data_IF_735176070752
#
_entry.id   IF_735176070752
#
_cell.length_a   1.000
_cell.length_b   1.000
_cell.length_c   1.000
_cell.angle_alpha   90.00
_cell.angle_beta   90.00
_cell.angle_gamma   90.00
#
_symmetry.space_group_name_H-M   'P 1'
#
loop_
_entity.id
_entity.type
_entity.pdbx_description
1 polymer ?
#
# COMPACT_ATOMS: atom_id res chain seq x y z
N UNK A 1 -6.85 4.80 -0.13
CA UNK A 1 -7.85 5.52 0.60
C UNK A 1 -8.57 4.64 0.62
N UNK A 2 -9.24 4.95 2.07
CA UNK A 2 -10.29 4.07 3.00
C UNK A 2 -11.38 4.71 3.47
N UNK A 3 -12.61 4.52 3.33
CA UNK A 3 -14.27 5.04 3.74
C UNK A 3 -14.44 4.80 5.26
N UNK A 4 -14.39 5.52 5.99
CA UNK A 4 -14.57 5.03 7.62
C UNK A 4 -16.07 5.83 7.89
N UNK A 5 -16.43 5.13 8.52
CA UNK A 5 -17.82 5.59 9.28
C UNK A 5 -18.10 4.51 10.55
N UNK A 6 -19.12 5.04 11.43
CA UNK A 6 -20.12 4.10 12.14
C UNK A 6 -21.29 3.91 11.58
N UNK A 7 -21.98 2.60 11.30
CA UNK A 7 -23.37 2.20 11.69
C UNK A 7 -23.92 1.32 13.04
N UNK A 8 -24.99 1.84 13.53
CA UNK A 8 -25.70 1.51 14.79
C UNK A 8 -27.17 1.57 14.22
N UNK A 9 -27.71 0.24 14.63
CA UNK A 9 -28.91 0.15 15.14
C UNK A 9 -29.66 -0.32 16.55
N UNK A 10 -30.21 0.90 16.67
CA UNK A 10 -31.20 1.43 18.25
C UNK A 10 -31.60 0.31 18.18
N UNK A 11 -32.70 -0.16 17.54
CA UNK A 11 -33.46 -1.47 17.51
C UNK A 11 -32.41 -2.75 17.98
N UNK A 12 -31.55 -2.63 17.71
CA UNK A 12 -30.60 -4.15 18.35
C UNK A 12 -29.18 -3.20 18.24
N UNK A 13 -29.13 -2.88 20.02
CA UNK A 13 -27.89 -2.38 19.88
C UNK A 13 -26.78 -3.24 20.54
N UNK A 14 -27.00 -4.28 20.89
CA UNK A 14 -25.55 -5.57 20.99
C UNK A 14 -25.51 -6.32 19.70
N UNK A 15 -26.36 -5.76 18.71
CA UNK A 15 -25.35 -6.62 17.16
C UNK A 15 -24.87 -5.59 16.39
N UNK A 16 -23.74 -6.24 15.57
CA UNK A 16 -22.78 -5.71 14.47
C UNK A 16 -23.62 -5.56 13.44
N UNK A 17 -23.63 -4.50 12.84
CA UNK A 17 -24.10 -3.91 11.48
C UNK A 17 -23.68 -4.46 9.79
N UNK A 18 -23.80 -4.88 9.14
CA UNK A 18 -23.26 -4.61 8.24
C UNK A 18 -23.85 -3.63 7.05
N UNK A 19 -22.32 -3.21 6.31
CA UNK A 19 -23.13 -2.31 5.60
C UNK A 19 -22.03 -2.39 3.97
N UNK A 20 -22.49 -1.93 3.01
CA UNK A 20 -22.28 -1.78 1.53
C UNK A 20 -22.07 -0.60 0.99
N UNK A 21 -20.90 -0.44 0.60
CA UNK A 21 -20.40 0.37 -0.18
C UNK A 21 -21.30 0.93 -2.11
N UNK A 22 -21.93 1.57 -2.15
CA UNK A 22 -22.70 1.56 -3.26
C UNK A 22 -22.50 3.19 -4.53
N UNK A 23 -22.18 2.45 -5.69
CA UNK A 23 -22.00 3.71 -6.62
C UNK A 23 -23.35 3.27 -7.84
N UNK A 24 -24.52 4.29 -7.49
CA UNK A 24 -25.91 4.19 -7.75
C UNK A 24 -26.58 3.00 -7.49
N UNK A 25 -26.63 1.77 -8.32
CA UNK A 25 -27.02 0.70 -8.00
C UNK A 25 -26.39 -0.57 -7.97
N UNK A 26 -25.25 -0.33 -8.02
CA UNK A 26 -23.94 -1.41 -7.41
C UNK A 26 -22.92 -1.31 -6.63
N UNK A 27 -23.23 -2.45 -6.21
CA UNK A 27 -22.48 -2.93 -4.68
C UNK A 27 -21.44 -3.00 -5.08
N UNK A 28 -20.10 -2.15 -4.67
CA UNK A 28 -18.50 -1.88 -4.62
C UNK A 28 -18.17 -2.55 -3.60
N UNK A 29 -18.32 -2.45 -2.31
CA UNK A 29 -17.89 -3.68 -1.27
C UNK A 29 -18.85 -3.46 -0.04
N UNK A 30 -18.53 -4.65 0.87
CA UNK A 30 -19.14 -4.66 1.98
C UNK A 30 -18.56 -4.72 2.69
N UNK A 31 -18.51 -4.13 4.28
CA UNK A 31 -18.11 -4.12 5.32
C UNK A 31 -18.90 -4.52 6.66
N UNK A 32 -18.25 -5.08 7.81
CA UNK A 32 -19.16 -5.03 8.97
C UNK A 32 -18.60 -4.02 9.97
N UNK A 33 -19.67 -3.49 10.46
CA UNK A 33 -19.43 -2.15 11.49
C UNK A 33 -19.06 -3.00 12.88
N UNK A 34 -18.02 -3.59 13.32
CA UNK A 34 -17.86 -4.20 14.57
C UNK A 34 -16.47 -3.94 15.07
N UNK A 35 -15.93 -2.77 14.79
CA UNK A 35 -14.89 -1.92 15.14
C UNK A 35 -14.98 -1.02 16.46
N UNK A 36 -14.71 -1.49 17.62
CA UNK A 36 -14.46 -0.82 19.15
C UNK A 36 -14.08 0.80 18.42
N UNK A 37 -15.24 1.93 19.14
CA UNK A 37 -15.00 3.24 19.47
C UNK A 37 -15.42 3.44 20.39
N UNK A 38 -14.17 4.35 21.45
CA UNK A 38 -14.90 4.65 22.43
C UNK A 38 -15.43 5.97 23.20
N UNK A 39 -15.66 6.65 21.87
CA UNK A 39 -16.87 7.68 21.59
C UNK A 39 -18.17 7.34 21.39
N UNK A 40 -18.48 5.67 20.94
CA UNK A 40 -19.48 5.12 20.87
C UNK A 40 -20.22 4.09 21.92
N UNK A 41 -19.31 4.49 23.27
CA UNK A 41 -19.30 3.12 24.25
C UNK A 41 -20.75 3.59 25.23
N UNK A 42 -21.09 4.68 25.32
CA UNK A 42 -22.31 4.97 25.79
C UNK A 42 -23.64 4.61 25.10
N UNK A 43 -23.53 4.27 23.63
CA UNK A 43 -24.47 3.97 22.47
C UNK A 43 -24.69 2.01 22.68
N UNK A 44 -24.24 1.58 23.25
CA UNK A 44 -24.46 -0.27 23.92
C UNK A 44 -23.07 -0.89 23.91
N UNK A 45 -22.38 -1.30 22.68
CA UNK A 45 -21.01 -2.10 22.94
C UNK A 45 -20.01 -0.70 22.33
N UNK A 46 -20.01 -0.24 21.89
CA UNK A 46 -19.00 0.29 21.17
C UNK A 46 -18.35 0.21 19.84
N UNK A 47 -18.73 -1.33 19.68
CA UNK A 47 -18.91 -2.02 18.52
C UNK A 47 -19.40 -1.67 17.11
N UNK A 48 -19.42 -0.59 16.79
CA UNK A 48 -20.15 -0.30 15.63
C UNK A 48 -19.52 0.57 14.49
N UNK A 49 -18.06 0.67 14.51
CA UNK A 49 -16.89 1.47 13.69
C UNK A 49 -17.17 0.27 12.79
N UNK A 50 -16.58 1.07 11.15
CA UNK A 50 -16.20 0.42 9.90
C UNK A 50 -15.66 1.01 9.64
N UNK A 51 -14.54 0.26 8.68
CA UNK A 51 -13.59 0.80 7.67
C UNK A 51 -13.95 0.06 6.42
N UNK A 52 -13.88 0.96 5.36
CA UNK A 52 -14.60 0.13 3.87
C UNK A 52 -12.82 0.44 3.09
N UNK A 53 -12.19 -0.66 2.92
CA UNK A 53 -10.64 0.02 1.72
C UNK A 53 -11.34 -0.06 0.32
N UNK A 54 -11.15 1.22 0.13
CA UNK A 54 -12.03 1.74 -1.53
C UNK A 54 -11.20 0.40 -2.85
N UNK A 55 -12.46 -0.14 -3.55
CA UNK A 55 -12.24 -0.97 -4.11
C UNK A 55 -11.78 -0.37 -5.05
N UNK A 56 -10.92 -1.50 -5.93
CA UNK A 56 -9.79 -1.19 -7.36
C UNK A 56 -10.73 -0.13 -8.30
N UNK A 57 -11.77 -0.53 -8.42
CA UNK A 57 -12.46 0.17 -9.61
C UNK A 57 -13.13 2.02 -9.01
N UNK A 58 -12.60 2.99 -7.71
CA UNK A 58 -12.75 3.82 -7.54
C UNK A 58 -11.50 4.09 -7.82
N UNK A 59 -10.46 3.14 -8.05
CA UNK A 59 -8.83 4.16 -8.05
C UNK A 59 -8.56 4.06 -9.61
N UNK A 60 -9.16 4.88 -10.48
CA UNK A 60 -9.66 5.14 -11.92
C UNK A 60 -8.76 6.99 -12.32
N UNK A 61 -8.90 7.80 -11.15
CA UNK A 61 -8.67 8.94 -11.07
C UNK A 61 -9.60 9.96 -11.26
N UNK A 62 -10.77 8.99 -11.20
CA UNK A 62 -11.94 9.99 -11.91
C UNK A 62 -12.82 10.46 -10.34
N UNK A 63 -13.27 11.36 -10.15
CA UNK A 63 -14.45 11.48 -9.04
C UNK A 63 -15.87 10.47 -9.31
N UNK A 64 -15.86 9.95 -8.32
CA UNK A 64 -16.71 8.67 -8.07
C UNK A 64 -17.88 9.00 -6.76
N UNK A 65 -19.08 9.15 -7.09
CA UNK A 65 -20.13 9.34 -6.32
C UNK A 65 -20.88 8.08 -5.43
N UNK A 66 -20.40 7.89 -4.08
CA UNK A 66 -20.54 6.90 -3.45
C UNK A 66 -21.16 6.92 -2.68
N UNK A 67 -22.33 5.78 -2.19
CA UNK A 67 -23.05 6.19 -1.14
C UNK A 67 -22.93 4.79 -0.01
N UNK A 68 -22.95 5.07 1.66
CA UNK A 68 -22.83 3.80 2.41
C UNK A 68 -24.52 3.76 2.83
N UNK A 69 -24.56 2.32 2.71
CA UNK A 69 -26.08 1.52 3.45
C UNK A 69 -26.15 0.45 4.17
N UNK A 70 -27.10 0.15 4.97
CA UNK A 70 -27.15 -1.47 5.57
C UNK A 70 -27.65 -2.13 4.80
N UNK A 71 -26.70 -3.03 5.11
CA UNK A 71 -26.93 -4.58 4.03
C UNK A 71 -28.11 -4.97 3.99
N UNK A 72 -28.69 -5.18 2.39
CA UNK A 72 -29.96 -5.94 3.16
C UNK A 72 -31.08 -4.40 2.77
N UNK A 73 -31.30 -3.47 2.77
CA UNK A 73 -31.64 -2.49 2.92
C UNK A 73 -31.30 -1.67 2.53
N UNK A 74 -32.73 -0.41 1.88
CA UNK A 74 -32.58 0.88 1.41
C UNK A 74 -31.98 2.00 2.07
N UNK A 75 -31.75 2.01 3.65
CA UNK A 75 -31.76 2.88 4.72
C UNK A 75 -30.04 3.27 4.27
N UNK A 76 -29.87 4.38 3.97
CA UNK A 76 -28.69 5.35 3.46
C UNK A 76 -27.99 5.74 4.65
N UNK A 77 -26.73 5.88 5.45
CA UNK A 77 -26.20 6.18 6.39
C UNK A 77 -26.23 7.78 5.97
N UNK A 78 -25.85 8.83 7.33
CA UNK A 78 -26.21 10.12 7.29
C UNK A 78 -24.69 10.42 6.50
N UNK A 79 -24.74 11.76 5.81
CA UNK A 79 -23.34 11.89 4.39
C UNK A 79 -23.23 11.40 3.80
N UNK A 80 -24.10 10.72 2.98
CA UNK A 80 -24.16 10.16 2.05
C UNK A 80 -25.21 10.86 1.24
N UNK A 81 -24.83 11.16 -0.33
CA UNK A 81 -23.60 10.68 -1.09
C UNK A 81 -22.08 11.49 -0.97
N UNK A 82 -21.08 10.42 -0.81
CA UNK A 82 -19.93 11.75 -0.84
C UNK A 82 -19.13 11.03 -2.08
N UNK A 83 -18.58 12.10 -2.71
CA UNK A 83 -17.77 11.95 -3.79
C UNK A 83 -16.83 12.10 -3.42
N UNK A 84 -16.07 10.69 -4.03
CA UNK A 84 -14.31 10.47 -3.76
C UNK A 84 -13.55 10.47 -5.02
N UNK A 85 -12.74 11.86 -4.74
CA UNK A 85 -11.45 11.38 -5.94
C UNK A 85 -10.58 10.55 -5.42
N UNK A 86 -10.28 8.87 -5.69
CA UNK A 86 -8.99 8.46 -5.72
C UNK A 86 -8.32 8.39 -6.89
N UNK A 87 -7.28 9.29 -6.74
CA UNK A 87 -5.96 9.10 -7.56
C UNK A 87 -5.86 7.18 -7.67
N UNK A 88 -6.24 7.34 -9.22
CA UNK A 88 -5.17 6.05 -10.06
C UNK A 88 -3.86 5.83 -9.34
N UNK A 89 -3.24 5.06 -8.53
CA UNK A 89 -2.36 4.64 -7.99
C UNK A 89 -1.29 4.82 -9.03
N UNK A 90 -0.65 5.36 -9.92
CA UNK A 90 0.67 5.28 -10.24
C UNK A 90 1.89 6.24 -9.73
N UNK A 91 1.57 5.96 -9.02
CA UNK A 91 3.09 5.94 -7.80
C UNK A 91 2.44 5.25 -6.34
N UNK A 92 3.78 4.71 -5.68
CA UNK A 92 3.22 3.40 -4.76
C UNK A 92 3.96 3.89 -3.33
N UNK A 93 3.21 3.62 -2.52
CA UNK A 93 4.15 2.46 -1.72
C UNK A 93 3.76 2.89 0.27
N UNK A 94 3.53 1.70 0.91
CA UNK A 94 2.66 1.30 2.29
C UNK A 94 1.24 1.14 2.66
N UNK A 95 0.49 -0.19 2.83
CA UNK A 95 1.15 -1.08 3.84
C UNK A 95 0.51 -0.74 5.20
N UNK A 96 -0.60 -1.11 5.87
CA UNK A 96 -0.87 -2.36 6.10
C UNK A 96 -2.84 -2.49 6.39
N UNK A 97 -2.75 -3.73 6.28
CA UNK A 97 -3.54 -4.32 7.79
C UNK A 97 -3.93 -6.27 7.40
N UNK A 98 -3.06 -6.59 8.36
CA UNK A 98 -3.25 -8.89 8.70
C UNK A 98 -4.56 -8.87 8.83
N UNK A 99 -5.31 -10.02 8.25
CA UNK A 99 -6.15 -10.95 9.30
C UNK A 99 -5.48 -12.61 9.08
N UNK A 100 -6.30 -13.16 10.19
CA UNK A 100 -4.71 -14.18 10.40
C UNK A 100 -4.38 -15.19 9.64
N UNK A 101 -3.21 -15.06 9.49
CA UNK A 101 -2.77 -16.40 8.51
C UNK A 101 -1.27 -16.38 8.70
N UNK A 102 -0.72 -17.87 8.62
CA UNK A 102 0.48 -18.17 8.81
C UNK A 102 1.39 -17.11 8.12
N UNK A 103 1.83 -16.57 8.33
CA UNK A 103 2.55 -15.34 7.70
C UNK A 103 3.99 -15.47 7.12
N UNK A 104 4.12 -16.39 6.13
CA UNK A 104 4.79 -16.56 5.23
C UNK A 104 5.39 -15.57 4.07
N UNK A 105 4.28 -14.75 4.50
CA UNK A 105 4.28 -13.41 3.28
C UNK A 105 5.98 -12.84 2.83
N UNK A 106 6.39 -13.15 1.83
CA UNK A 106 7.34 -12.52 0.80
C UNK A 106 8.31 -11.46 1.18
N UNK A 107 9.25 -11.14 2.16
CA UNK A 107 10.46 -10.53 2.63
C UNK A 107 10.96 -9.72 1.45
N UNK A 108 10.39 -8.88 0.38
CA UNK A 108 11.07 -8.44 -0.66
C UNK A 108 11.38 -7.06 -0.41
N UNK A 109 12.27 -6.70 -0.07
CA UNK A 109 13.45 -5.65 0.38
C UNK A 109 14.19 -4.99 -0.28
N UNK A 110 14.47 -3.53 -0.46
CA UNK A 110 16.08 -2.87 -0.71
C UNK A 110 16.39 -1.88 -0.25
N UNK A 111 18.05 -2.26 0.76
CA UNK A 111 18.50 -1.38 1.16
C UNK A 111 19.68 -0.80 0.86
N UNK A 112 20.03 0.42 0.98
CA UNK A 112 21.04 0.95 0.39
C UNK A 112 21.92 1.51 1.73
N UNK A 113 23.29 1.25 1.97
CA UNK A 113 23.88 1.90 3.21
C UNK A 113 25.64 1.59 2.45
N UNK A 114 26.10 2.83 3.15
CA UNK A 114 26.08 4.08 3.51
C UNK A 114 25.16 4.71 2.57
N UNK A 115 24.59 5.53 3.32
CA UNK A 115 24.01 6.79 2.22
C UNK A 115 24.18 7.61 3.08
N UNK A 116 24.63 9.20 2.71
CA UNK A 116 25.48 9.46 1.34
C UNK A 116 26.71 7.70 1.44
N UNK A 117 27.27 8.46 0.19
CA UNK A 117 28.60 7.37 -0.04
C UNK A 117 29.20 8.29 -0.93
N UNK A 118 30.15 7.82 -1.25
CA UNK A 118 31.78 7.88 -2.35
C UNK A 118 31.39 7.14 -3.18
N UNK A 119 30.21 6.96 -4.14
CA UNK A 119 30.44 6.11 -5.40
C UNK A 119 30.66 4.23 -4.17
N UNK A 120 31.06 4.17 -3.39
CA UNK A 120 31.11 2.51 -2.86
C UNK A 120 30.17 2.30 -2.00
N UNK A 121 29.31 1.42 -2.16
CA UNK A 121 28.27 1.10 -1.55
C UNK A 121 27.59 0.06 -1.75
N UNK A 122 26.84 -0.23 -0.09
CA UNK A 122 26.49 -2.13 -0.73
C UNK A 122 24.29 -2.10 -0.86
N UNK A 123 23.74 -3.01 -1.77
CA UNK A 123 22.78 -3.07 -1.75
C UNK A 123 22.47 -4.62 -0.55
N UNK A 124 21.01 -4.32 0.42
CA UNK A 124 20.70 -5.41 0.82
C UNK A 124 19.59 -5.57 0.12
N UNK A 125 19.31 -7.05 -0.43
CA UNK A 125 18.20 -7.43 -0.68
C UNK A 125 17.81 -8.48 -0.16
N UNK A 126 16.48 -8.27 0.16
CA UNK A 126 15.82 -9.83 0.80
C UNK A 126 14.59 -10.42 -0.72
N UNK A 127 15.42 -11.74 -0.85
CA UNK A 127 14.63 -12.29 -2.61
C UNK A 127 14.28 -13.56 -1.97
N UNK A 128 13.02 -13.79 -2.57
CA UNK A 128 12.16 -15.75 -2.35
C UNK A 128 13.47 -16.23 -2.99
N UNK A 129 13.47 -17.46 -2.84
CA UNK A 129 15.06 -18.35 -3.46
C UNK A 129 14.34 -18.53 -5.18
N UNK A 130 15.38 -18.40 -6.02
CA UNK A 130 15.39 -18.68 -7.29
C UNK A 130 14.43 -17.75 -8.01
N UNK A 131 14.19 -15.97 -7.29
CA UNK A 131 13.58 -15.13 -8.07
C UNK A 131 14.88 -14.54 -9.14
N UNK A 132 14.60 -14.17 -10.15
CA UNK A 132 15.44 -13.77 -10.72
C UNK A 132 14.73 -12.28 -10.88
N UNK A 133 15.62 -11.19 -10.64
CA UNK A 133 15.87 -10.14 -10.56
C UNK A 133 16.63 -8.82 -11.41
N UNK A 134 16.32 -7.61 -11.62
CA UNK A 134 17.32 -6.59 -12.19
C UNK A 134 17.66 -5.76 -10.88
N UNK A 135 18.55 -4.95 -10.77
CA UNK A 135 19.08 -4.38 -10.24
C UNK A 135 20.05 -3.62 -11.02
N UNK A 136 19.08 -2.19 -11.20
CA UNK A 136 19.51 -0.96 -11.69
C UNK A 136 19.84 0.40 -11.34
N UNK A 137 21.18 1.18 -11.74
CA UNK A 137 20.98 2.01 -11.12
C UNK A 137 20.98 3.38 -12.13
N UNK A 138 20.66 4.44 -11.79
CA UNK A 138 20.31 6.03 -12.87
C UNK A 138 20.32 6.75 -11.90
N UNK A 139 20.92 7.75 -12.95
CA UNK A 139 21.07 9.02 -12.42
C UNK A 139 20.08 9.73 -12.42
N UNK A 140 19.94 11.41 -12.00
CA UNK A 140 19.03 12.08 -11.91
C UNK A 140 17.81 12.45 -13.19
N UNK A 141 19.25 12.10 -14.31
CA UNK A 141 18.74 12.38 -16.01
C UNK A 141 18.05 11.20 -16.45
N UNK A 142 17.78 10.14 -15.96
CA UNK A 142 17.16 8.75 -16.10
C UNK A 142 18.37 7.69 -16.85
N UNK A 143 19.37 7.99 -17.32
CA UNK A 143 20.49 7.54 -17.48
C UNK A 143 21.09 6.38 -16.98
N UNK A 144 21.06 5.40 -17.42
CA UNK A 144 21.26 3.82 -16.49
C UNK A 144 23.02 4.18 -16.44
N UNK A 145 23.41 3.92 -15.33
CA UNK A 145 25.09 4.23 -15.28
C UNK A 145 25.31 3.09 -14.74
N UNK A 146 24.60 1.77 -14.35
CA UNK A 146 24.94 0.38 -13.75
C UNK A 146 23.77 -0.89 -13.96
N UNK A 147 23.76 -1.66 -14.05
CA UNK A 147 23.12 -2.74 -14.57
C UNK A 147 23.20 -4.03 -14.10
N UNK A 148 22.65 -4.89 -13.19
CA UNK A 148 23.28 -6.66 -13.15
C UNK A 148 21.72 -7.63 -12.79
N UNK A 149 21.92 -8.32 -13.74
CA UNK A 149 21.22 -9.50 -12.56
C UNK A 149 21.22 -10.11 -11.75
N UNK A 150 20.64 -10.41 -10.48
CA UNK A 150 20.78 -11.13 -9.77
C UNK A 150 19.49 -11.76 -9.29
N UNK A 151 20.35 -13.13 -8.71
CA UNK A 151 19.08 -14.07 -8.34
C UNK A 151 19.08 -14.27 -6.74
N UNK A 152 17.11 -14.48 -6.64
CA UNK A 152 17.44 -14.84 -4.86
C UNK A 152 17.71 -15.89 -4.20
N UNK A 153 18.44 -15.76 -2.86
CA UNK A 153 18.71 -17.03 -2.52
C UNK A 153 17.61 -17.45 -1.36
N UNK A 154 16.77 -16.83 -1.05
CA UNK A 154 15.71 -17.17 -0.01
C UNK A 154 15.61 -16.59 1.47
N UNK A 155 16.33 -15.20 1.21
CA UNK A 155 16.98 -14.52 2.30
C UNK A 155 17.65 -13.08 1.96
N UNK A 156 18.08 -12.62 2.67
CA UNK A 156 18.77 -11.19 2.73
C UNK A 156 20.18 -11.89 2.15
N UNK A 157 20.43 -10.82 0.89
CA UNK A 157 21.76 -11.30 0.04
C UNK A 157 22.45 -9.23 0.43
N UNK A 158 23.59 -9.70 0.33
CA UNK A 158 24.61 -8.52 0.01
C UNK A 158 24.87 -8.15 -1.79
N UNK A 159 24.86 -7.20 -2.24
CA UNK A 159 25.42 -6.66 -3.62
C UNK A 159 26.57 -5.33 -3.25
N UNK A 160 27.56 -5.64 -3.29
CA UNK A 160 28.48 -5.05 -3.45
C UNK A 160 28.69 -4.52 -4.40
N UNK A 161 29.19 -2.75 -4.43
CA UNK A 161 28.53 -2.06 -5.89
C UNK A 161 29.60 -1.08 -5.24
N UNK A 162 31.08 -0.84 -6.60
CA UNK A 162 31.71 0.55 -7.21
C UNK A 162 31.21 0.75 -8.15
N UNK A 163 30.50 2.02 -8.24
CA UNK A 163 30.50 2.89 -9.17
C UNK A 163 31.40 3.72 -9.34
N UNK A 164 32.34 3.40 -10.42
CA UNK A 164 33.50 4.57 -11.06
C UNK A 164 32.41 5.57 -12.02
N UNK A 165 31.85 6.63 -10.76
CA UNK A 165 31.19 7.62 -11.19
C UNK A 165 31.88 8.64 -11.57
N UNK A 166 32.10 9.99 -12.48
CA UNK A 166 32.96 10.85 -12.97
C UNK A 166 31.82 12.05 -11.80
N UNK A 167 30.92 12.00 -11.39
CA UNK A 167 29.78 13.11 -11.31
C UNK A 167 29.54 12.69 -9.90
N UNK A 168 29.37 13.64 -8.83
CA UNK A 168 28.44 13.92 -7.41
C UNK A 168 26.67 13.85 -7.84
N UNK A 169 26.34 13.36 -7.17
CA UNK A 169 24.77 13.68 -7.50
C UNK A 169 24.06 12.42 -6.78
N UNK A 170 22.79 13.00 -7.28
CA UNK A 170 21.12 11.71 -6.58
C UNK A 170 20.89 10.62 -7.81
N UNK A 171 21.33 9.27 -7.28
CA UNK A 171 21.46 8.57 -7.97
C UNK A 171 19.79 7.39 -6.99
N UNK A 172 19.54 6.91 -8.33
CA UNK A 172 18.35 5.92 -7.98
C UNK A 172 18.67 4.76 -8.25
N UNK A 173 18.02 3.86 -7.84
CA UNK A 173 18.70 2.18 -7.60
C UNK A 173 17.49 1.93 -7.28
N UNK A 174 17.41 1.16 -8.33
CA UNK A 174 16.06 0.30 -8.62
C UNK A 174 15.75 -1.21 -8.83
N UNK A 175 15.25 -2.09 -8.19
CA UNK A 175 15.38 -3.64 -8.12
C UNK A 175 13.96 -3.90 -9.05
N UNK A 176 14.03 -4.63 -9.88
CA UNK A 176 12.63 -5.05 -11.03
C UNK A 176 12.79 -6.57 -11.08
N UNK A 177 11.62 -7.52 -10.70
CA UNK A 177 11.32 -8.41 -10.21
C UNK A 177 9.80 -8.76 -10.16
N UNK A 178 9.77 -9.69 -11.77
CA UNK A 178 8.23 -9.95 -12.24
C UNK A 178 7.22 -9.14 -12.35
N UNK A 179 7.88 -7.67 -13.04
CA UNK A 179 6.88 -6.65 -12.71
C UNK A 179 6.46 -5.81 -11.74
N UNK A 180 7.54 -6.18 -10.81
CA UNK A 180 7.04 -5.31 -9.65
C UNK A 180 8.67 -4.75 -9.73
N UNK A 181 8.46 -2.95 -9.13
CA UNK A 181 9.70 -2.29 -9.00
C UNK A 181 9.46 -1.45 -7.55
N UNK A 182 10.91 -1.79 -6.91
CA UNK A 182 10.97 -1.20 -5.97
C UNK A 182 12.02 0.15 -6.01
N UNK A 183 12.28 1.02 -5.59
CA UNK A 183 13.72 2.13 -5.80
C UNK A 183 13.66 2.74 -4.62
N UNK A 184 15.11 2.93 -4.48
CA UNK A 184 15.24 3.76 -3.93
C UNK A 184 16.48 5.38 -3.84
N UNK A 185 16.25 6.04 -3.14
CA UNK A 185 17.09 7.28 -3.45
C UNK A 185 18.71 7.01 -2.69
N UNK A 186 19.45 7.54 -3.28
CA UNK A 186 21.10 7.26 -3.04
C UNK A 186 21.56 8.40 -3.14
N UNK A 187 22.70 9.00 -2.73
CA UNK A 187 23.51 10.06 -2.45
C UNK A 187 24.67 10.13 -2.93
N UNK A 188 25.59 10.05 -4.15
CA UNK A 188 26.77 10.17 -3.79
C UNK A 188 28.05 11.20 -3.97
N UNK A 189 28.58 11.64 -2.67
CA UNK A 189 29.77 12.55 -2.97
C UNK A 189 30.83 12.56 -3.82
N UNK A 190 31.64 13.15 -3.97
CA UNK A 190 32.52 12.82 -4.46
C UNK A 190 34.21 13.18 -3.54
#
# INVERSE_FOLDING_TARGET
>A
TEIKGWAWNQNYPSKTVSVELIEGSTVLATSVASIFRQDLDTMGTGNYGFVIVSPSILRNGQPHSVSVRIKGTSILLGGSPIVVNCSSSARMSSIATVEPQIDLEKSLSLTISPNPNTGSFKCILNLSNHTKAKLIIRNIAGTEVWKQEVVGLGGEQYQEINLNIESAGIHIVTLEIGGQIISKRMVVLK
#
